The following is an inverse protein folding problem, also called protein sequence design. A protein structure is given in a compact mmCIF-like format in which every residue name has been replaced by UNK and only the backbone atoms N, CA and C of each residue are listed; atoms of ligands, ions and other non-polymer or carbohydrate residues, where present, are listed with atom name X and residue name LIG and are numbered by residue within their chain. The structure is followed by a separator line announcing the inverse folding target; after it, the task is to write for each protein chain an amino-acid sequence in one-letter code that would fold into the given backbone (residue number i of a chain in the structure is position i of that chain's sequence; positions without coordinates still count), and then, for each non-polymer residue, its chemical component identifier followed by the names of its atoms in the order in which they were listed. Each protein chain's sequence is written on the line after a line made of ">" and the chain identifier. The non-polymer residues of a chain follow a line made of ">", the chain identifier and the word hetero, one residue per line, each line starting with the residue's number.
data_IF_845232420883
#
_entry.id   IF_845232420883
#
_cell.length_a   1.000
_cell.length_b   1.000
_cell.length_c   1.000
_cell.angle_alpha   90.00
_cell.angle_beta   90.00
_cell.angle_gamma   90.00
#
_symmetry.space_group_name_H-M   'P 1'
#
loop_
_entity.id
_entity.type
_entity.pdbx_description
1 polymer ?
#
# COMPACT_ATOMS: atom_id res chain seq x y z
N UNK A 1 -36.76 -9.28 6.73
CA UNK A 1 -35.92 -10.71 6.36
C UNK A 1 -34.51 -9.61 6.05
N UNK A 2 -33.84 -10.05 6.93
CA UNK A 2 -32.13 -8.72 6.46
C UNK A 2 -31.66 -9.54 4.96
N UNK A 3 -31.79 -8.69 4.04
CA UNK A 3 -31.50 -9.24 2.86
C UNK A 3 -29.84 -9.69 3.13
N UNK A 4 -29.61 -10.78 2.07
CA UNK A 4 -28.29 -11.78 2.64
C UNK A 4 -26.75 -11.09 2.49
N UNK A 5 -27.05 -9.31 1.76
CA UNK A 5 -25.73 -8.11 1.80
C UNK A 5 -25.63 -7.67 3.17
N UNK A 6 -27.06 -7.23 3.85
CA UNK A 6 -27.07 -7.18 4.97
C UNK A 6 -25.66 -8.14 6.09
N UNK A 7 -26.60 -9.51 5.81
CA UNK A 7 -25.80 -10.20 6.96
C UNK A 7 -24.51 -10.61 6.90
N UNK A 8 -23.63 -10.15 5.22
CA UNK A 8 -22.51 -10.70 5.13
C UNK A 8 -21.70 -9.66 5.74
N UNK A 9 -22.03 -7.85 5.56
CA UNK A 9 -21.50 -6.87 5.77
C UNK A 9 -21.49 -6.96 7.84
N UNK A 10 -22.63 -7.27 8.63
CA UNK A 10 -22.13 -7.74 9.78
C UNK A 10 -21.35 -8.77 10.27
N UNK A 11 -20.60 -9.83 9.47
CA UNK A 11 -20.20 -10.68 9.47
C UNK A 11 -18.83 -10.04 9.46
N UNK A 12 -18.22 -9.50 8.60
CA UNK A 12 -16.89 -8.80 7.95
C UNK A 12 -16.43 -7.84 8.41
N UNK A 13 -17.28 -6.81 9.44
CA UNK A 13 -16.67 -5.80 9.36
C UNK A 13 -15.57 -6.13 10.92
N UNK A 14 -15.94 -7.49 11.36
CA UNK A 14 -14.69 -7.53 12.23
C UNK A 14 -13.27 -8.19 12.19
N UNK A 15 -13.52 -8.63 11.05
CA UNK A 15 -12.14 -9.01 10.44
C UNK A 15 -10.99 -7.97 10.34
N UNK A 16 -11.51 -6.44 10.12
CA UNK A 16 -10.37 -5.61 10.15
C UNK A 16 -10.42 -4.65 11.78
N UNK A 17 -11.06 -5.18 12.54
CA UNK A 17 -11.68 -4.35 14.11
C UNK A 17 -9.75 -5.05 14.37
N UNK A 18 -9.13 -3.10 14.73
CA UNK A 18 -7.74 -3.34 15.02
C UNK A 18 -6.79 -3.01 14.11
N UNK A 19 -7.39 -3.11 12.56
CA UNK A 19 -7.08 -2.29 12.08
C UNK A 19 -6.31 -0.89 11.89
N UNK A 20 -5.24 -0.11 11.52
CA UNK A 20 -4.80 1.29 12.04
C UNK A 20 -3.18 1.07 12.71
N UNK A 21 -3.13 2.78 13.00
CA UNK A 21 -3.77 3.85 12.10
C UNK A 21 -3.48 3.67 10.66
N UNK A 22 -4.30 4.31 9.80
CA UNK A 22 -4.28 4.48 8.46
C UNK A 22 -4.21 6.04 8.43
N UNK A 23 -3.77 6.23 7.47
CA UNK A 23 -3.30 7.35 6.60
C UNK A 23 -3.28 7.27 5.72
N UNK A 24 -4.48 7.67 5.10
CA UNK A 24 -5.47 7.84 3.70
C UNK A 24 -5.07 9.50 2.85
N UNK A 25 -4.13 8.87 1.91
CA UNK A 25 -3.52 10.01 1.17
C UNK A 25 -4.48 10.33 -0.10
N UNK A 26 -5.18 11.57 -0.06
CA UNK A 26 -5.84 11.85 -1.45
C UNK A 26 -5.60 13.59 -1.24
N UNK A 27 -5.78 13.82 -2.88
CA UNK A 27 -5.80 14.99 -3.34
C UNK A 27 -6.86 16.25 -3.12
N UNK A 28 -6.51 17.32 -2.32
CA UNK A 28 -7.80 18.32 -2.51
C UNK A 28 -9.17 18.51 -3.44
N UNK A 29 -8.58 18.32 -4.88
CA UNK A 29 -9.44 18.33 -5.58
C UNK A 29 -9.66 17.28 -6.21
N UNK A 30 -9.70 16.35 -4.95
CA UNK A 30 -10.44 14.59 -5.90
C UNK A 30 -11.39 14.66 -4.82
N UNK A 31 -12.67 15.31 -4.06
CA UNK A 31 -13.50 14.84 -2.83
C UNK A 31 -14.40 13.77 -2.91
N UNK A 32 -14.52 13.67 -4.28
CA UNK A 32 -15.35 12.09 -4.75
C UNK A 32 -14.58 10.56 -4.51
N UNK A 33 -13.27 10.90 -4.56
CA UNK A 33 -12.54 9.89 -3.86
C UNK A 33 -12.26 9.90 -2.68
N UNK A 34 -12.46 10.68 -2.15
CA UNK A 34 -12.24 10.80 -0.57
C UNK A 34 -13.57 10.45 0.30
N UNK A 35 -15.16 10.49 -0.38
CA UNK A 35 -16.10 10.22 -0.32
C UNK A 35 -16.23 8.67 -0.26
N UNK A 36 -15.46 8.20 -1.53
CA UNK A 36 -15.32 6.84 -1.26
C UNK A 36 -14.76 5.78 -0.62
N UNK A 37 -13.46 6.55 -0.06
CA UNK A 37 -12.70 5.94 1.16
C UNK A 37 -13.62 6.50 2.66
N UNK A 38 -14.18 7.10 3.09
CA UNK A 38 -15.04 7.24 4.08
C UNK A 38 -16.50 6.45 4.04
N UNK A 39 -16.61 5.84 2.71
CA UNK A 39 -17.79 5.05 2.98
C UNK A 39 -17.37 3.62 2.86
N UNK A 40 -15.99 3.52 2.68
CA UNK A 40 -15.54 2.31 3.11
C UNK A 40 -15.22 2.16 4.50
N UNK A 41 -14.74 2.97 5.03
CA UNK A 41 -14.15 2.82 6.59
C UNK A 41 -15.59 3.36 7.23
N UNK A 42 -16.72 3.50 6.97
CA UNK A 42 -17.84 3.60 7.70
C UNK A 42 -18.55 1.66 7.55
N UNK A 43 -18.18 1.49 5.89
CA UNK A 43 -18.43 0.49 5.77
C UNK A 43 -17.74 -1.17 6.53
N UNK A 44 -16.74 -0.41 6.86
CA UNK A 44 -16.04 -1.81 8.00
C UNK A 44 -15.55 -1.38 9.18
N UNK A 45 -16.08 -0.83 9.50
CA UNK A 45 -16.36 0.49 11.24
C UNK A 45 -14.50 0.38 11.41
N UNK A 46 -14.26 1.33 10.53
CA UNK A 46 -12.97 1.62 10.55
C UNK A 46 -12.75 2.84 11.25
N UNK A 47 -12.54 3.16 12.46
CA UNK A 47 -12.23 4.71 13.21
C UNK A 47 -10.91 4.93 13.29
N UNK A 48 -10.10 4.50 13.13
CA UNK A 48 -8.81 4.79 13.17
C UNK A 48 -7.96 5.10 12.18
N UNK A 49 -8.60 6.47 11.39
CA UNK A 49 -8.05 6.61 9.90
C UNK A 49 -7.78 8.71 9.99
N UNK A 50 -6.80 8.81 9.38
CA UNK A 50 -6.52 10.49 9.45
C UNK A 50 -6.28 10.70 7.88
N UNK A 51 -6.60 11.57 7.01
CA UNK A 51 -7.16 12.31 5.82
C UNK A 51 -5.68 13.11 5.76
N UNK A 52 -4.59 12.78 4.84
CA UNK A 52 -3.51 13.05 4.58
C UNK A 52 -4.01 13.81 3.36
N UNK A 53 -3.75 15.06 3.24
CA UNK A 53 -4.11 16.29 1.96
C UNK A 53 -2.91 15.88 0.63
N UNK A 54 -2.77 15.64 0.08
CA UNK A 54 -1.56 15.16 -1.53
C UNK A 54 -0.93 16.16 -1.60
N UNK A 55 0.30 16.43 -2.20
CA UNK A 55 0.52 17.05 -3.54
C UNK A 55 0.46 16.39 -4.57
N UNK A 56 -0.30 17.96 -5.55
CA UNK A 56 -0.62 17.70 -6.74
C UNK A 56 0.70 18.54 -7.61
N UNK A 57 1.31 17.39 -8.53
CA UNK A 57 2.62 17.59 -9.36
C UNK A 57 2.29 18.27 -10.48
N UNK A 58 1.10 17.65 -10.89
CA UNK A 58 0.26 18.48 -12.17
C UNK A 58 -0.42 19.86 -12.24
N UNK A 59 -0.52 20.46 -10.66
CA UNK A 59 -1.27 21.40 -10.84
C UNK A 59 -0.64 22.79 -10.08
N UNK A 60 0.78 22.40 -9.09
CA UNK A 60 1.20 22.79 -8.02
C UNK A 60 2.91 22.73 -9.11
N UNK A 61 3.48 23.75 -8.41
CA UNK A 61 5.15 24.09 -8.37
C UNK A 61 5.45 23.17 -7.31
N UNK A 62 5.96 22.38 -7.65
CA UNK A 62 6.60 21.58 -6.23
C UNK A 62 8.05 22.13 -6.07
N UNK A 63 8.29 22.62 -7.23
CA UNK A 63 10.13 22.91 -6.58
C UNK A 63 10.00 23.71 -5.53
N UNK A 64 9.62 24.15 -4.58
CA UNK A 64 9.43 24.76 -3.30
C UNK A 64 9.47 24.60 -2.17
N UNK A 65 8.84 23.11 -2.34
CA UNK A 65 9.19 21.35 -1.46
C UNK A 65 10.02 20.64 -1.79
N UNK A 66 10.84 20.66 -2.73
CA UNK A 66 12.35 20.24 -3.14
C UNK A 66 13.40 20.47 -2.45
N UNK A 67 14.03 20.30 -1.61
CA UNK A 67 15.43 20.28 -0.79
C UNK A 67 16.56 19.52 -2.06
N UNK A 68 17.51 20.95 -2.09
CA UNK A 68 18.99 19.83 -2.97
C UNK A 68 18.53 19.62 -4.27
N UNK A 69 18.50 18.90 -5.08
CA UNK A 69 18.98 18.83 -6.31
C UNK A 69 17.56 18.30 -6.64
N UNK A 70 16.78 18.95 -7.93
CA UNK A 70 15.69 18.60 -8.38
C UNK A 70 15.85 17.57 -8.90
N UNK A 71 14.42 16.09 -8.96
CA UNK A 71 14.71 14.84 -9.31
C UNK A 71 14.44 14.98 -11.02
N UNK A 72 15.09 15.69 -11.56
CA UNK A 72 14.52 15.95 -13.55
C UNK A 72 13.72 13.98 -13.52
N UNK A 73 14.62 13.28 -13.01
CA UNK A 73 13.70 11.76 -13.61
C UNK A 73 12.91 11.35 -13.48
N UNK A 74 11.70 11.91 -12.42
CA UNK A 74 10.52 11.65 -12.19
C UNK A 74 9.73 12.74 -12.76
N UNK A 75 8.33 12.28 -13.07
CA UNK A 75 7.31 12.93 -13.43
C UNK A 75 7.05 14.00 -12.53
N UNK A 76 6.26 15.34 -12.78
CA UNK A 76 5.72 15.55 -11.56
C UNK A 76 4.49 14.97 -10.18
N UNK A 77 3.96 14.48 -11.22
CA UNK A 77 2.97 13.25 -10.54
C UNK A 77 3.59 12.79 -9.66
N UNK A 78 4.65 11.74 -9.86
CA UNK A 78 5.46 10.96 -9.28
C UNK A 78 5.99 11.45 -8.38
N UNK A 79 6.66 12.69 -7.96
CA UNK A 79 7.06 13.95 -6.97
C UNK A 79 6.16 14.21 -6.23
N UNK A 80 5.23 14.68 -6.53
CA UNK A 80 4.17 14.62 -5.86
C UNK A 80 3.48 13.30 -5.12
N UNK A 81 3.18 12.17 -5.75
CA UNK A 81 3.36 11.00 -5.14
C UNK A 81 3.87 10.68 -3.87
N UNK A 82 5.28 10.50 -3.86
CA UNK A 82 6.80 10.52 -2.78
C UNK A 82 6.67 11.55 -2.08
N UNK A 83 6.26 12.89 -2.31
CA UNK A 83 6.19 13.43 -1.09
C UNK A 83 5.26 13.58 -0.40
N UNK A 84 4.24 12.93 -0.63
CA UNK A 84 2.65 12.61 -0.10
C UNK A 84 2.59 11.70 0.83
N UNK A 85 3.52 10.57 0.40
CA UNK A 85 3.95 9.07 1.08
C UNK A 85 4.41 10.00 2.33
N UNK A 86 5.96 10.57 1.95
CA UNK A 86 6.60 11.30 3.21
C UNK A 86 6.03 12.22 4.35
N UNK A 87 5.02 12.70 3.45
CA UNK A 87 4.12 14.02 4.45
C UNK A 87 3.54 12.90 5.25
N UNK A 88 2.84 11.71 4.99
CA UNK A 88 1.66 10.60 5.45
C UNK A 88 2.64 10.14 6.69
N UNK A 89 4.00 9.49 6.38
CA UNK A 89 4.55 8.72 7.23
C UNK A 89 5.13 10.16 8.55
N UNK A 90 5.89 11.54 8.15
CA UNK A 90 5.75 12.46 9.18
C UNK A 90 4.77 12.51 9.84
N UNK A 91 3.26 12.92 9.24
CA UNK A 91 2.15 12.86 10.26
C UNK A 91 1.90 11.74 11.09
N UNK A 92 1.96 10.60 10.75
CA UNK A 92 2.46 9.33 11.23
C UNK A 92 3.03 9.64 12.95
N UNK A 93 4.30 9.78 12.57
CA UNK A 93 5.36 10.00 13.53
C UNK A 93 4.98 11.16 14.70
N UNK A 94 4.80 11.89 14.31
CA UNK A 94 4.31 13.66 15.11
C UNK A 94 3.37 12.98 15.40
N UNK A 95 2.65 12.46 15.44
CA UNK A 95 0.91 12.21 15.89
C UNK A 95 0.69 10.69 16.59
N UNK A 96 1.18 10.03 16.58
CA UNK A 96 1.03 8.80 17.28
C UNK A 96 2.43 7.97 17.87
N UNK A 97 1.96 7.10 18.48
CA UNK A 97 3.03 6.36 18.96
C UNK A 97 2.95 4.56 18.88
N UNK A 98 1.92 4.29 18.00
CA UNK A 98 1.28 3.24 17.14
C UNK A 98 2.97 2.27 16.70
N UNK A 99 3.27 1.56 16.64
CA UNK A 99 4.46 0.72 16.85
C UNK A 99 4.66 0.36 14.78
N UNK A 100 3.31 0.77 14.67
CA UNK A 100 3.56 0.62 12.79
C UNK A 100 2.02 1.42 12.35
N UNK A 101 2.19 1.82 10.93
CA UNK A 101 1.06 2.39 10.64
C UNK A 101 0.79 1.52 9.26
N UNK A 102 -0.37 1.86 8.60
CA UNK A 102 -1.07 1.66 7.37
C UNK A 102 -1.41 2.61 6.59
N UNK A 103 -0.39 2.82 5.13
CA UNK A 103 -0.49 4.29 4.06
C UNK A 103 -1.45 3.60 2.72
N UNK A 104 -2.48 4.24 2.97
CA UNK A 104 -3.27 3.85 1.77
C UNK A 104 -3.32 4.78 1.22
N UNK A 105 -3.61 4.88 -0.63
CA UNK A 105 -4.19 5.85 -1.43
C UNK A 105 -5.69 5.72 -1.49
N UNK A 106 -6.20 6.70 -2.12
CA UNK A 106 -7.60 7.01 -2.11
C UNK A 106 -8.26 6.23 -3.24
N UNK A 107 -7.48 5.38 -4.01
CA UNK A 107 -8.17 4.48 -4.93
C UNK A 107 -8.22 3.15 -4.41
N UNK A 108 -7.28 2.75 -2.89
CA UNK A 108 -7.41 1.48 -2.38
C UNK A 108 -8.46 0.63 -2.00
N UNK A 109 -9.09 -0.28 -2.29
CA UNK A 109 -10.44 -1.56 -2.21
C UNK A 109 -10.10 -2.21 -0.92
N UNK A 110 -11.01 -2.31 -0.45
CA UNK A 110 -11.50 -3.35 0.74
C UNK A 110 -12.33 -4.18 0.47
N UNK A 111 -12.81 -4.60 -0.84
CA UNK A 111 -13.99 -5.80 -1.02
C UNK A 111 -13.77 -6.63 -0.74
N UNK A 112 -12.02 -7.19 -0.95
CA UNK A 112 -11.42 -8.57 -0.78
C UNK A 112 -11.68 -9.45 0.68
N UNK A 113 -11.56 -8.22 1.47
CA UNK A 113 -11.89 -8.33 3.10
C UNK A 113 -13.19 -9.49 2.95
N UNK A 114 -14.64 -9.12 2.65
CA UNK A 114 -14.99 -9.95 2.92
C UNK A 114 -15.20 -11.57 2.63
N UNK A 115 -13.89 -12.32 1.43
CA UNK A 115 -13.60 -13.28 1.32
C UNK A 115 -12.45 -14.05 2.44
N UNK A 116 -11.95 -13.26 3.15
CA UNK A 116 -10.75 -13.42 4.33
C UNK A 116 -11.77 -14.50 5.30
N UNK A 117 -10.49 -15.37 5.42
CA UNK A 117 -11.37 -16.61 6.91
C UNK A 117 -10.63 -16.14 7.68
N UNK A 118 -9.99 -15.13 8.58
CA UNK A 118 -8.99 -14.91 9.31
C UNK A 118 -8.92 -13.40 9.14
N UNK A 119 -8.86 -12.98 10.35
CA UNK A 119 -8.94 -11.01 11.13
C UNK A 119 -7.63 -10.52 10.85
N UNK A 120 -7.57 -9.11 10.68
CA UNK A 120 -6.31 -8.24 11.06
C UNK A 120 -5.40 -8.78 11.54
N UNK A 121 -5.80 -9.17 12.81
CA UNK A 121 -5.09 -9.53 14.24
C UNK A 121 -4.42 -11.15 14.24
N UNK A 122 -4.79 -11.92 13.31
CA UNK A 122 -4.78 -12.52 12.71
C UNK A 122 -3.53 -12.87 11.68
N UNK A 123 -3.35 -11.95 10.67
CA UNK A 123 -2.77 -11.84 9.85
C UNK A 123 -1.11 -11.26 10.09
N UNK A 124 -1.64 -9.65 11.22
CA UNK A 124 -0.53 -8.74 12.17
C UNK A 124 0.44 -10.15 12.69
N UNK A 125 -0.16 -10.84 13.22
CA UNK A 125 0.76 -11.94 14.33
C UNK A 125 1.57 -12.61 13.26
N UNK A 126 1.56 -13.40 12.20
CA UNK A 126 1.89 -13.96 11.26
C UNK A 126 2.81 -12.91 10.32
N UNK A 127 3.23 -11.71 10.65
CA UNK A 127 4.31 -11.02 9.88
C UNK A 127 5.85 -11.61 10.33
N UNK A 128 6.57 -11.48 9.45
CA UNK A 128 8.09 -11.84 9.71
C UNK A 128 8.75 -11.24 10.64
N UNK A 129 9.78 -11.25 11.27
CA UNK A 129 10.30 -11.02 12.51
C UNK A 129 10.92 -9.76 12.09
N UNK A 130 11.33 -9.06 11.05
CA UNK A 130 12.69 -8.74 10.85
C UNK A 130 11.99 -7.46 9.44
N UNK A 131 10.18 -7.54 9.27
CA UNK A 131 9.29 -6.63 8.55
C UNK A 131 10.17 -5.19 8.37
N UNK A 132 10.12 -4.48 7.86
CA UNK A 132 10.06 -3.30 7.46
C UNK A 132 8.98 -2.27 6.90
N UNK A 133 8.49 -3.14 6.17
CA UNK A 133 6.86 -2.66 5.14
C UNK A 133 6.95 -4.61 4.73
N UNK A 134 5.44 -4.50 4.98
CA UNK A 134 4.28 -4.96 3.93
C UNK A 134 3.35 -4.62 3.02
N UNK A 135 3.53 -5.01 1.67
CA UNK A 135 2.91 -4.53 1.05
C UNK A 135 1.72 -5.38 0.44
N UNK A 136 0.49 -4.72 0.68
CA UNK A 136 -0.78 -5.32 0.72
C UNK A 136 -1.86 -4.95 -1.05
N UNK A 137 -1.48 -4.23 -1.33
CA UNK A 137 -1.84 -4.15 -2.75
C UNK A 137 -1.05 -4.20 -4.01
N UNK A 138 -0.83 -4.98 -4.79
CA UNK A 138 0.36 -5.15 -6.28
C UNK A 138 -0.35 -5.06 -7.14
N UNK A 139 0.14 -4.49 -8.09
CA UNK A 139 0.09 -4.58 -9.64
C UNK A 139 1.55 -5.18 -9.79
N UNK A 140 1.06 -6.01 -10.59
CA UNK A 140 2.31 -6.44 -11.57
C UNK A 140 2.07 -7.00 -13.21
N UNK A 141 3.24 -7.28 -13.87
CA UNK A 141 2.82 -7.55 -15.44
C UNK A 141 3.72 -9.05 -15.51
N UNK A 142 2.80 -9.74 -14.63
CA UNK A 142 3.22 -11.21 -14.75
C UNK A 142 2.61 -11.71 -14.08
N UNK A 143 2.98 -13.15 -13.57
CA UNK A 143 2.22 -13.98 -12.49
C UNK A 143 2.20 -13.29 -11.24
N UNK A 144 1.63 -12.81 -10.63
CA UNK A 144 0.83 -12.86 -9.42
C UNK A 144 1.15 -13.70 -8.20
N UNK A 145 1.94 -13.58 -7.32
CA UNK A 145 2.41 -14.35 -6.29
C UNK A 145 1.38 -14.31 -5.27
N UNK A 146 0.94 -14.90 -4.64
CA UNK A 146 -0.89 -14.86 -3.52
C UNK A 146 -0.08 -14.94 -2.42
N UNK A 147 0.89 -15.86 -2.41
CA UNK A 147 1.17 -16.15 -0.61
C UNK A 147 2.53 -14.73 -0.35
N UNK A 148 2.17 -14.66 1.28
CA UNK A 148 3.53 -13.90 1.32
C UNK A 148 4.93 -14.20 0.86
N UNK A 149 5.56 -13.37 0.64
CA UNK A 149 6.89 -13.26 -0.55
C UNK A 149 8.01 -11.90 0.05
N UNK A 150 9.21 -12.67 -0.12
CA UNK A 150 9.82 -11.31 -0.46
C UNK A 150 9.50 -10.26 -1.40
N UNK A 151 9.26 -9.01 -1.55
CA UNK A 151 8.61 -7.81 -3.21
C UNK A 151 9.67 -8.29 -3.83
N UNK A 152 9.48 -8.53 -5.37
CA UNK A 152 10.10 -8.25 -5.82
C UNK A 152 9.99 -6.85 -6.45
N UNK A 153 10.56 -6.67 -7.73
CA UNK A 153 11.18 -5.45 -8.28
C UNK A 153 9.82 -5.05 -9.19
N UNK A 154 9.32 -5.86 -9.67
CA UNK A 154 7.95 -5.47 -10.86
C UNK A 154 6.64 -5.45 -9.80
N UNK A 155 6.49 -5.87 -8.32
CA UNK A 155 5.32 -5.66 -7.47
C UNK A 155 5.20 -4.67 -7.10
N UNK A 156 4.50 -3.63 -8.40
CA UNK A 156 4.15 -2.43 -8.09
C UNK A 156 3.04 -2.24 -7.21
N UNK A 157 2.79 -0.61 -6.96
CA UNK A 157 2.04 -0.30 -6.56
C UNK A 157 2.58 0.43 -4.75
N UNK A 158 1.92 1.71 -4.02
CA UNK A 158 1.48 2.14 -2.99
C UNK A 158 0.59 2.59 -2.48
N UNK A 159 -0.82 1.80 -3.14
CA UNK A 159 -2.00 1.84 -3.31
C UNK A 159 -2.44 1.53 -1.49
N UNK A 160 -1.26 0.44 -0.88
CA UNK A 160 -2.18 0.19 0.18
C UNK A 160 -0.91 -0.58 1.15
N UNK A 161 0.12 -0.05 1.86
CA UNK A 161 1.45 -0.97 2.58
C UNK A 161 0.77 -0.43 4.03
N UNK A 162 1.50 -1.72 4.81
CA UNK A 162 2.19 -1.70 6.50
C UNK A 162 3.97 -1.00 6.65
N UNK A 163 3.95 -0.26 7.39
CA UNK A 163 4.96 0.37 7.31
C UNK A 163 5.50 0.21 8.92
N UNK A 164 6.66 -0.15 9.56
CA UNK A 164 7.29 -0.53 10.97
C UNK A 164 7.43 0.85 11.00
N UNK A 165 7.18 1.40 12.32
CA UNK A 165 7.75 2.43 12.83
C UNK A 165 9.36 3.15 12.57
N UNK A 166 10.03 1.95 12.97
CA UNK A 166 11.82 2.41 12.57
C UNK A 166 11.82 2.84 11.32
N UNK A 167 11.00 2.17 10.39
CA UNK A 167 11.45 2.16 9.48
C UNK A 167 11.08 3.93 8.51
N UNK A 168 9.38 4.03 8.81
CA UNK A 168 9.11 5.38 8.90
C UNK A 168 10.10 6.29 9.48
N UNK A 169 10.37 6.48 10.63
CA UNK A 169 11.64 7.12 10.75
C UNK A 169 12.90 7.41 10.23
N UNK A 170 13.16 6.31 9.88
CA UNK A 170 14.37 5.97 8.64
C UNK A 170 14.23 6.98 7.14
N UNK A 171 13.13 6.54 6.87
CA UNK A 171 12.64 7.24 5.72
C UNK A 171 12.42 9.06 5.88
N UNK A 172 11.72 9.18 7.14
CA UNK A 172 11.43 10.40 7.37
C UNK A 172 13.23 11.52 8.01
N UNK A 173 14.22 10.66 8.62
CA UNK A 173 15.16 11.37 8.61
C UNK A 173 15.58 11.78 7.53
N UNK A 174 16.19 10.62 6.55
CA UNK A 174 16.46 10.32 4.97
C UNK A 174 15.96 11.60 3.83
N UNK A 175 14.50 11.89 3.98
CA UNK A 175 14.30 12.72 3.09
C UNK A 175 13.44 13.58 3.61
N UNK A 176 12.58 14.14 4.71
CA UNK A 176 12.13 15.20 5.03
C UNK A 176 13.35 16.45 5.85
N UNK A 177 12.79 17.63 5.40
CA UNK A 177 13.72 18.33 6.00
C UNK A 177 12.62 19.93 6.35
N UNK A 178 12.84 20.67 7.28
CA UNK A 178 12.49 21.27 7.61
C UNK A 178 10.74 21.43 8.86
N UNK A 179 10.07 21.60 9.09
CA UNK A 179 8.84 21.30 9.98
C UNK A 179 8.43 22.51 10.80
N UNK A 180 9.28 22.76 12.00
CA UNK A 180 8.97 23.26 12.96
C UNK A 180 8.56 24.84 12.74
N UNK A 181 10.01 25.36 12.11
CA UNK A 181 9.94 26.74 11.98
C UNK A 181 9.59 27.32 10.53
N UNK A 182 9.29 26.14 9.36
CA UNK A 182 9.44 26.70 7.93
C UNK A 182 8.52 25.53 7.29
N UNK A 183 8.07 25.58 5.93
CA UNK A 183 7.25 24.73 4.94
C UNK A 183 7.91 23.73 5.26
N UNK A 184 7.85 22.19 4.97
CA UNK A 184 8.26 21.12 4.97
C UNK A 184 8.75 20.99 3.60
N UNK A 185 9.88 20.35 3.77
CA UNK A 185 10.63 20.10 2.42
C UNK A 185 11.17 18.75 2.20
N UNK A 186 11.04 18.39 0.86
CA UNK A 186 11.65 16.50 0.54
C UNK A 186 12.95 16.71 -0.29
N UNK A 187 13.71 16.15 0.35
CA UNK A 187 14.71 15.60 -0.15
C UNK A 187 15.17 14.11 -1.01
N UNK A 188 14.85 14.54 -2.54
CA UNK A 188 14.72 13.08 -3.08
C UNK A 188 15.95 13.03 -4.37
N UNK A 189 17.02 13.11 -3.77
CA UNK A 189 18.69 13.33 -4.42
C UNK A 189 19.26 11.99 -3.91
N UNK A 190 18.87 11.38 -2.95
CA UNK A 190 19.47 10.74 -2.26
C UNK A 190 19.16 9.04 -2.43
N UNK A 191 20.36 8.18 -3.54
CA UNK A 191 20.40 7.36 -2.81
C UNK A 191 19.39 5.94 -3.52
N UNK A 192 18.42 6.38 -3.67
CA UNK A 192 17.25 4.97 -4.03
C UNK A 192 17.73 5.15 -5.82
N UNK A 193 17.54 3.68 -5.59
CA UNK A 193 17.80 3.64 -7.33
C UNK A 193 16.72 2.19 -7.47
N UNK A 194 16.43 2.02 -8.58
CA UNK A 194 16.60 2.76 -9.72
C UNK A 194 16.06 4.60 -9.58
N UNK A 195 14.90 4.90 -9.39
CA UNK A 195 14.68 6.04 -8.85
C UNK A 195 13.81 6.53 -7.89
N UNK A 196 13.97 7.95 -7.15
CA UNK A 196 13.16 7.68 -5.89
C UNK A 196 11.65 7.86 -6.17
N UNK A 197 11.18 6.95 -7.20
CA UNK A 197 9.72 7.14 -6.99
C UNK A 197 8.95 6.42 -5.66
N UNK A 198 7.63 6.94 -5.90
CA UNK A 198 7.18 6.22 -4.12
C UNK A 198 7.36 4.69 -4.01
N UNK A 199 7.04 3.88 -4.56
CA UNK A 199 7.73 2.47 -4.88
C UNK A 199 8.86 2.34 -3.91
N UNK A 200 9.94 2.65 -4.91
CA UNK A 200 10.98 1.83 -5.34
C UNK A 200 11.87 3.25 -3.56
N UNK A 201 11.57 4.31 -3.68
CA UNK A 201 11.87 4.77 -2.12
C UNK A 201 11.10 3.94 -0.64
N UNK A 202 9.69 3.47 -0.78
CA UNK A 202 9.47 2.97 0.05
C UNK A 202 10.07 1.36 0.08
N UNK A 203 9.77 0.43 -0.85
CA UNK A 203 10.17 -0.42 -0.88
C UNK A 203 11.72 -1.22 -0.69
N UNK A 204 12.15 -0.30 -1.65
CA UNK A 204 13.63 -0.81 -1.78
C UNK A 204 14.67 -0.08 -0.56
N UNK A 205 14.06 0.40 0.53
CA UNK A 205 15.07 0.71 1.61
C UNK A 205 15.06 0.12 2.66
N UNK A 206 14.26 -0.65 2.62
CA UNK A 206 13.98 -1.70 3.96
C UNK A 206 13.97 -3.41 3.57
N UNK A 207 13.40 -4.11 4.49
CA UNK A 207 13.48 -5.22 4.11
C UNK A 207 11.45 -5.73 4.07
N UNK A 208 11.38 -5.38 2.69
CA UNK A 208 10.32 -5.36 2.40
C UNK A 208 9.00 -7.23 1.78
N UNK A 209 8.21 -7.07 2.44
CA UNK A 209 7.44 -8.36 2.12
C UNK A 209 6.21 -7.70 1.19
N UNK A 210 5.70 -8.80 0.61
CA UNK A 210 4.39 -8.60 -0.61
C UNK A 210 3.13 -9.36 -0.46
N UNK A 211 2.05 -9.41 -0.24
CA UNK A 211 1.22 -10.40 -0.18
C UNK A 211 -0.46 -9.52 -0.87
N UNK A 212 -0.93 -9.93 -2.03
CA UNK A 212 -1.95 -9.03 -2.29
C UNK A 212 -3.37 -9.56 -1.48
N UNK A 213 -3.66 -8.52 -0.56
CA UNK A 213 -4.53 -8.66 0.46
C UNK A 213 -5.89 -8.18 -0.01
N UNK A 214 -5.43 -6.46 -0.67
CA UNK A 214 -6.04 -5.66 -1.10
C UNK A 214 -5.63 -5.31 -2.50
N UNK A 215 -7.03 -4.52 -3.15
CA UNK A 215 -7.09 -4.07 -4.71
C UNK A 215 -7.42 -2.73 -4.81
N UNK A 216 -7.59 -2.41 -5.39
CA UNK A 216 -7.60 -0.61 -6.05
C UNK A 216 -9.03 -0.85 -6.56
N UNK A 217 -9.63 0.23 -6.80
CA UNK A 217 -10.81 0.57 -7.35
C UNK A 217 -10.65 1.39 -8.79
N UNK A 218 -10.58 0.25 -9.66
CA UNK A 218 -10.18 0.34 -11.21
C UNK A 218 -11.10 1.54 -11.94
N UNK A 219 -11.99 1.89 -11.61
CA UNK A 219 -13.09 2.63 -11.96
C UNK A 219 -12.60 4.14 -11.80
N UNK A 220 -12.00 4.40 -10.86
CA UNK A 220 -11.14 5.90 -10.02
C UNK A 220 -10.06 5.64 -10.86
N UNK A 221 -9.24 5.88 -11.77
CA UNK A 221 -8.36 5.29 -12.71
C UNK A 221 -7.39 5.44 -11.94
N UNK A 222 -6.15 5.89 -12.62
CA UNK A 222 -4.78 6.28 -11.97
C UNK A 222 -4.65 7.81 -12.47
N UNK A 223 -4.43 8.22 -11.51
CA UNK A 223 -3.97 10.31 -11.61
C UNK A 223 -2.52 9.90 -12.25
N UNK A 224 -1.53 8.96 -12.11
CA UNK A 224 -0.06 9.12 -12.24
C UNK A 224 0.07 8.50 -13.76
N UNK A 225 -0.88 7.31 -14.09
CA UNK A 225 -0.29 6.38 -15.45
C UNK A 225 -1.86 5.98 -15.91
N UNK A 226 -2.94 6.65 -16.48
CA UNK A 226 -3.87 6.24 -16.88
C UNK A 226 -4.02 5.55 -18.14
N UNK A 227 -2.76 5.21 -18.44
CA UNK A 227 -2.50 4.45 -19.96
C UNK A 227 -2.26 3.03 -19.70
N UNK A 228 -2.27 2.52 -18.44
CA UNK A 228 -1.78 1.15 -17.45
C UNK A 228 -3.34 0.47 -17.19
N UNK A 229 -4.63 1.17 -16.90
CA UNK A 229 -5.73 0.76 -16.71
C UNK A 229 -6.18 -0.39 -16.85
N UNK A 230 -6.90 -0.34 -18.18
CA UNK A 230 -6.88 -1.23 -19.54
C UNK A 230 -6.11 -2.44 -19.37
N UNK A 231 -4.61 -2.46 -19.37
CA UNK A 231 -3.90 -3.27 -20.09
C UNK A 231 -3.00 -4.39 -18.33
N UNK A 232 -2.99 -3.38 -17.50
CA UNK A 232 -2.81 -4.42 -16.22
C UNK A 232 -3.33 -4.29 -15.61
N UNK A 233 -3.63 -3.05 -14.80
CA UNK A 233 -4.87 -2.67 -13.87
C UNK A 233 -6.07 -3.83 -13.23
N UNK A 234 -6.61 -3.84 -14.83
CA UNK A 234 -7.98 -4.41 -14.48
C UNK A 234 -8.15 -5.84 -14.67
N UNK A 235 -6.50 -6.61 -15.20
CA UNK A 235 -6.60 -8.11 -15.64
C UNK A 235 -5.70 -8.61 -13.97
N UNK A 236 -5.13 -7.58 -13.06
CA UNK A 236 -4.77 -8.03 -11.78
C UNK A 236 -5.79 -7.81 -10.79
N UNK A 237 -7.15 -7.16 -11.00
CA UNK A 237 -8.30 -6.77 -10.30
C UNK A 237 -8.84 -8.22 -10.22
N UNK A 238 -9.13 -8.83 -11.67
CA UNK A 238 -10.23 -9.60 -11.69
C UNK A 238 -9.31 -10.88 -11.40
N UNK A 239 -7.99 -11.34 -11.61
CA UNK A 239 -7.27 -12.56 -11.68
C UNK A 239 -7.25 -12.22 -10.01
N UNK A 240 -6.87 -11.53 -8.97
CA UNK A 240 -7.06 -11.23 -7.61
C UNK A 240 -7.87 -11.89 -6.86
N UNK A 241 -9.25 -10.97 -7.60
CA UNK A 241 -10.69 -11.19 -6.96
C UNK A 241 -11.92 -12.69 -7.38
N UNK A 242 -11.05 -13.63 -8.36
CA UNK A 242 -11.61 -14.71 -8.84
C UNK A 242 -10.74 -15.75 -7.98
N UNK A 243 -9.45 -15.17 -7.39
CA UNK A 243 -8.62 -16.04 -6.86
C UNK A 243 -9.28 -16.12 -5.13
N UNK A 244 -9.71 -15.13 -4.69
CA UNK A 244 -9.90 -14.69 -3.54
C UNK A 244 -11.51 -15.70 -3.24
N UNK A 245 -12.08 -15.36 -4.25
CA UNK A 245 -13.93 -15.55 -4.14
C UNK A 245 -13.98 -17.27 -4.24
N UNK A 246 -12.74 -17.78 -5.02
CA UNK A 246 -12.63 -19.27 -4.99
C UNK A 246 -11.68 -20.37 -4.20
N UNK A 247 -10.85 -19.70 -3.44
CA UNK A 247 -9.81 -20.04 -2.54
C UNK A 247 -9.69 -19.64 -1.33
N UNK A 248 -10.60 -18.55 -0.88
CA UNK A 248 -10.68 -18.03 0.34
C UNK A 248 -10.77 -19.26 1.54
N UNK A 249 -11.66 -19.66 1.30
CA UNK A 249 -12.10 -20.66 2.07
C UNK A 249 -11.37 -22.05 3.04
N UNK A 250 -10.08 -22.21 1.76
CA UNK A 250 -9.11 -22.92 2.33
C UNK A 250 -7.90 -22.43 2.61
N UNK A 251 -7.73 -21.15 2.87
CA UNK A 251 -6.41 -20.72 3.06
C UNK A 251 -6.33 -21.03 4.70
N UNK A 252 -5.23 -21.40 5.06
CA UNK A 252 -4.60 -21.83 6.81
C UNK A 252 -3.63 -20.55 6.43
N UNK A 253 -3.79 -19.41 7.32
CA UNK A 253 -3.70 -18.41 7.75
C UNK A 253 -1.99 -18.80 7.89
N UNK A 254 -1.16 -19.32 8.84
CA UNK A 254 -0.01 -20.00 9.00
C UNK A 254 0.94 -20.38 8.47
N UNK A 255 0.22 -21.11 7.17
CA UNK A 255 0.82 -21.24 5.92
C UNK A 255 0.92 -20.54 5.08
N UNK A 256 -0.40 -19.73 4.76
CA UNK A 256 -0.45 -18.60 3.89
C UNK A 256 0.86 -17.89 4.00
N UNK A 257 1.01 -17.43 5.10
CA UNK A 257 1.33 -16.69 5.99
C UNK A 257 3.61 -16.95 6.33
N UNK A 258 3.53 -18.15 5.49
CA UNK A 258 4.75 -18.92 5.90
C UNK A 258 6.04 -18.12 5.20
N UNK A 259 6.69 -17.32 5.53
CA UNK A 259 7.90 -17.11 4.25
C UNK A 259 9.06 -17.98 4.44
N UNK A 260 9.18 -18.59 3.72
CA UNK A 260 10.57 -19.58 4.04
C UNK A 260 11.48 -19.33 2.64
N UNK A 261 12.58 -18.48 2.86
CA UNK A 261 13.78 -17.87 1.70
C UNK A 261 14.09 -19.08 1.04
N UNK A 262 14.28 -20.56 1.72
CA UNK A 262 14.90 -21.45 0.41
C UNK A 262 13.54 -21.93 -0.21
N UNK A 263 12.23 -22.15 0.13
CA UNK A 263 11.29 -22.53 -0.47
C UNK A 263 11.11 -21.99 -1.90
N UNK A 264 11.18 -20.39 -1.87
CA UNK A 264 10.97 -19.82 -3.30
C UNK A 264 12.02 -19.64 -4.21
N UNK A 265 13.25 -20.77 -4.13
CA UNK A 265 14.16 -20.98 -5.05
C UNK A 265 13.30 -22.37 -5.78
N UNK A 266 12.54 -22.24 -6.72
CA UNK A 266 12.22 -23.24 -7.85
C UNK A 266 13.38 -22.73 -8.58
N UNK A 267 14.79 -23.94 -8.44
CA UNK A 267 16.25 -24.53 -8.89
C UNK A 267 15.17 -25.04 -10.50
N UNK A 268 15.63 -24.51 -11.57
CA UNK A 268 15.34 -25.28 -12.60
C UNK A 268 15.75 -26.70 -12.81
N UNK A 269 16.47 -27.25 -11.79
CA UNK A 269 16.41 -28.85 -12.21
C UNK A 269 14.76 -29.60 -11.26
N UNK A 270 13.83 -29.11 -11.05
CA UNK A 270 12.80 -29.85 -10.88
C UNK A 270 12.00 -30.15 -12.50
N UNK A 271 12.51 -29.40 -13.12
CA UNK A 271 11.28 -29.57 -14.58
C UNK A 271 11.78 -30.76 -15.24
N UNK A 272 13.07 -31.29 -14.85
CA UNK A 272 13.00 -32.35 -15.81
C UNK A 272 13.20 -33.89 -14.95
N UNK A 273 12.21 -33.90 -14.62
CA UNK A 273 11.77 -35.63 -13.88
C UNK A 273 10.41 -36.00 -14.14
N UNK A 274 10.09 -35.99 -15.40
CA UNK A 274 8.35 -36.23 -15.80
C UNK A 274 8.77 -36.92 -16.84
#
# INVERSE_FOLDING_TARGET
>A
MVTPELMDKNKSAYKLKGIGPIYCINLDGQPERWEYMENQFKHWEIEDYTRISAYDGRDDDLSDIISGRYPDMMSAGEIGCTTSHLKAMKHFLDNSDAPYAIMMEDDCNLDLVKFWNFTWNDFYAHFPYDWDVVQLAIICTGDMHVRLHKRFVNDFSTACYVIARHHAEKLVRLHCRGGYTGKQKYKLDQGVKPRPVADDLVYNSGNTFAIPLLIYKVELGSSIHPEHIDLIHRQNHDALWNYWQQQSASIDIADFMNYDPYLGRVTESSQNQG
#
